data_IF_492784346785
#
_entry.id   IF_492784346785
#
_cell.length_a   1.000
_cell.length_b   1.000
_cell.length_c   1.000
_cell.angle_alpha   90.00
_cell.angle_beta   90.00
_cell.angle_gamma   90.00
#
_symmetry.space_group_name_H-M   'P 1'
#
loop_
_entity.id
_entity.type
_entity.pdbx_description
1 polymer ?
#
# COMPACT_ATOMS: atom_id res chain seq x y z
N UNK A 1 3.25 -11.60 10.93
CA UNK A 1 3.13 -11.05 9.91
C UNK A 1 4.21 -9.64 10.21
N UNK A 2 5.00 -9.13 9.19
CA UNK A 2 6.16 -8.51 9.25
C UNK A 2 6.15 -7.00 10.30
N UNK A 3 4.62 -6.67 9.48
CA UNK A 3 4.06 -5.06 10.14
C UNK A 3 3.85 -5.75 11.63
N UNK A 4 3.03 -6.19 11.96
CA UNK A 4 2.26 -7.02 13.24
C UNK A 4 3.52 -7.24 14.28
N UNK A 5 4.61 -7.55 13.99
CA UNK A 5 5.65 -7.88 14.60
C UNK A 5 6.52 -6.85 15.25
N UNK A 6 6.54 -5.51 14.38
CA UNK A 6 7.13 -4.60 14.79
C UNK A 6 5.94 -3.70 15.63
N UNK A 7 4.98 -3.60 15.97
CA UNK A 7 4.31 -3.05 16.83
C UNK A 7 3.06 -2.50 15.85
N UNK A 8 3.39 -2.62 14.89
CA UNK A 8 2.51 -1.42 13.82
C UNK A 8 0.85 -2.47 13.43
N UNK A 9 0.45 -1.26 12.80
CA UNK A 9 -1.15 -1.66 12.53
C UNK A 9 -1.22 -1.93 10.97
N UNK A 10 -1.01 -2.58 10.52
CA UNK A 10 -1.56 -3.34 9.47
C UNK A 10 -2.87 -2.19 8.45
N UNK A 11 -3.07 -1.81 7.77
CA UNK A 11 -4.47 -1.39 6.36
C UNK A 11 -4.03 -1.92 5.56
N UNK A 12 -5.44 -2.62 5.45
CA UNK A 12 -5.36 -3.22 3.84
C UNK A 12 -6.33 -2.50 3.07
N UNK A 13 -5.65 -2.75 1.78
CA UNK A 13 -6.14 -1.60 0.67
C UNK A 13 -6.85 -2.77 -0.01
N UNK A 14 -7.65 -3.06 -1.34
CA UNK A 14 -8.10 -4.13 -1.98
C UNK A 14 -7.24 -4.05 -3.47
N UNK A 15 -7.22 -4.91 -4.18
CA UNK A 15 -6.37 -4.57 -5.32
C UNK A 15 -7.22 -4.32 -6.74
N UNK A 16 -6.52 -4.23 -7.48
CA UNK A 16 -6.93 -3.80 -8.82
C UNK A 16 -7.31 -5.09 -9.60
N UNK A 17 -7.62 -4.96 -11.10
CA UNK A 17 -7.71 -6.45 -12.05
C UNK A 17 -6.10 -6.83 -11.96
N UNK A 18 -5.32 -5.67 -12.17
CA UNK A 18 -4.37 -6.82 -12.02
C UNK A 18 -3.49 -7.48 -10.71
N UNK A 19 -4.31 -7.15 -9.65
CA UNK A 19 -3.85 -7.97 -8.26
C UNK A 19 -2.93 -7.26 -7.59
N UNK A 20 -2.73 -6.05 -8.40
CA UNK A 20 -1.56 -5.05 -7.22
C UNK A 20 -2.35 -4.30 -6.52
N UNK A 21 -2.42 -3.70 -5.61
CA UNK A 21 -2.71 -2.29 -4.38
C UNK A 21 -3.36 -1.90 -5.86
N UNK A 22 -4.78 -1.35 -5.64
CA UNK A 22 -5.16 -0.49 -6.20
C UNK A 22 -5.17 0.50 -5.68
N UNK A 23 -4.35 1.88 -6.63
CA UNK A 23 -3.59 3.10 -6.07
C UNK A 23 -4.72 4.15 -5.68
N UNK A 24 -5.76 3.75 -6.78
CA UNK A 24 -7.46 4.30 -6.45
C UNK A 24 -8.09 4.42 -4.86
N UNK A 25 -7.51 3.35 -4.37
CA UNK A 25 -8.05 3.32 -2.82
C UNK A 25 -7.24 3.47 -1.77
N UNK A 26 -5.71 4.23 -1.86
CA UNK A 26 -4.87 4.20 -0.72
C UNK A 26 -4.87 5.49 -0.10
N UNK A 27 -5.79 6.45 -1.29
CA UNK A 27 -5.84 8.06 -0.28
C UNK A 27 -6.85 8.04 0.88
N UNK A 28 -8.23 6.87 0.64
CA UNK A 28 -8.91 7.35 1.80
C UNK A 28 -8.23 6.50 2.66
N UNK A 29 -7.09 5.47 3.08
CA UNK A 29 -6.42 4.66 4.02
C UNK A 29 -5.44 5.84 4.32
N UNK A 30 -5.43 6.42 4.14
CA UNK A 30 -3.90 7.81 4.37
C UNK A 30 -4.39 8.67 5.67
N UNK A 31 -3.44 8.25 6.64
CA UNK A 31 -4.11 9.00 8.40
C UNK A 31 -2.53 9.58 8.36
N UNK A 32 -2.55 10.76 9.88
CA UNK A 32 -1.34 11.27 10.42
C UNK A 32 -0.43 9.77 10.69
N UNK A 33 -1.70 8.67 11.11
CA UNK A 33 -0.46 7.68 12.13
C UNK A 33 0.28 6.63 10.58
N UNK A 34 -0.09 6.88 9.42
CA UNK A 34 0.72 6.46 8.40
C UNK A 34 1.87 6.51 8.37
N UNK A 35 2.94 5.62 8.31
CA UNK A 35 4.33 5.44 8.24
C UNK A 35 4.94 4.71 7.04
N UNK A 36 4.42 4.11 6.45
CA UNK A 36 5.18 3.09 5.00
C UNK A 36 3.45 2.75 4.13
N UNK A 37 3.85 2.87 2.85
CA UNK A 37 2.73 1.92 2.37
C UNK A 37 3.72 0.96 1.67
N UNK A 38 3.26 -0.05 1.47
CA UNK A 38 4.27 -1.55 1.20
C UNK A 38 3.49 -2.37 -0.20
N UNK A 39 3.42 -2.32 -0.96
CA UNK A 39 3.33 -3.07 -2.12
C UNK A 39 3.50 -3.83 -2.73
N UNK A 40 2.80 -4.96 -2.93
CA UNK A 40 3.53 -6.36 -3.29
C UNK A 40 3.48 -6.58 -4.86
N UNK A 41 4.52 -6.27 -5.92
CA UNK A 41 4.72 -6.74 -6.73
C UNK A 41 4.70 -8.07 -7.42
N UNK A 42 3.44 -8.12 -7.62
CA UNK A 42 2.62 -9.77 -7.63
C UNK A 42 3.09 -10.41 -8.96
N UNK A 43 3.50 -12.09 -8.59
CA UNK A 43 4.11 -12.38 -9.98
C UNK A 43 5.33 -11.83 -10.63
N UNK A 44 6.04 -10.95 -10.26
CA UNK A 44 7.22 -9.66 -11.13
C UNK A 44 6.50 -8.52 -11.55
N UNK A 45 5.14 -8.46 -11.49
CA UNK A 45 4.46 -7.48 -11.86
C UNK A 45 4.78 -6.36 -11.06
N UNK A 46 5.21 -5.00 -11.69
CA UNK A 46 5.24 -3.98 -10.56
C UNK A 46 4.17 -2.99 -10.12
N UNK A 47 4.00 -2.95 -8.95
CA UNK A 47 2.82 -1.59 -9.07
C UNK A 47 3.45 -0.66 -9.47
N UNK A 48 2.25 0.37 -9.61
CA UNK A 48 2.17 1.69 -9.87
C UNK A 48 3.01 2.34 -9.16
N UNK A 49 4.28 2.26 -8.65
CA UNK A 49 5.31 3.16 -8.00
C UNK A 49 5.18 4.46 -8.38
N UNK A 50 5.52 5.36 -9.33
CA UNK A 50 4.96 6.78 -9.87
C UNK A 50 4.25 7.22 -9.01
N UNK A 51 2.93 6.77 -8.70
CA UNK A 51 2.10 7.11 -8.37
C UNK A 51 2.11 7.22 -6.97
N UNK A 52 2.41 5.66 -6.15
CA UNK A 52 2.23 5.67 -4.81
C UNK A 52 3.87 6.35 -4.08
N UNK A 53 5.03 6.70 -5.15
CA UNK A 53 5.53 7.59 -4.40
C UNK A 53 4.94 9.34 -4.44
N UNK A 54 4.04 9.74 -5.27
CA UNK A 54 3.49 11.10 -5.20
C UNK A 54 2.61 11.08 -3.65
N UNK A 55 2.33 10.44 -3.22
CA UNK A 55 1.59 10.20 -1.70
C UNK A 55 2.29 10.70 -0.79
N UNK A 56 1.33 11.52 -0.27
CA UNK A 56 2.22 12.21 1.17
C UNK A 56 0.87 11.81 2.41
N UNK A 57 1.67 11.52 3.54
CA UNK A 57 1.26 10.73 4.82
C UNK A 57 0.48 12.15 5.80
#
# INVERSE_FOLDING_TARGET
SAIVNVGAIPVLVDVANDFNIDVDKIEDTLTKRTKGIIPVHLSGWMADMPRIMEMKS
#
